data_IF_130049852637
#
_entry.id   IF_130049852637
#
_cell.length_a   1.000
_cell.length_b   1.000
_cell.length_c   1.000
_cell.angle_alpha   90.00
_cell.angle_beta   90.00
_cell.angle_gamma   90.00
#
_symmetry.space_group_name_H-M   'P 1'
#
loop_
_entity.id
_entity.type
_entity.pdbx_description
1 polymer ?
#
# COMPACT_ATOMS: atom_id res chain seq x y z
N UNK A 1 -57.63 15.24 32.55
CA UNK A 1 -58.29 14.34 33.90
C UNK A 1 -59.24 12.75 34.23
N UNK A 2 -58.24 11.61 34.31
CA UNK A 2 -58.97 10.56 34.63
C UNK A 2 -58.15 10.10 35.85
N UNK A 3 -59.23 9.69 36.58
CA UNK A 3 -58.44 9.50 38.21
C UNK A 3 -58.22 8.01 37.86
N UNK A 4 -56.81 7.97 38.44
CA UNK A 4 -56.62 6.18 38.62
C UNK A 4 -57.42 5.56 39.61
N UNK A 5 -57.22 4.16 39.42
CA UNK A 5 -58.30 3.34 40.21
C UNK A 5 -57.23 3.21 41.41
N UNK A 6 -57.92 2.81 42.12
CA UNK A 6 -57.24 2.67 43.92
C UNK A 6 -57.18 1.26 43.88
N UNK A 7 -55.85 1.01 44.27
CA UNK A 7 -55.44 -0.64 44.58
C UNK A 7 -56.02 -0.62 46.00
N UNK A 8 -56.77 -2.16 45.39
CA UNK A 8 -57.58 -3.01 46.99
C UNK A 8 -56.30 -3.03 47.65
N UNK A 9 -56.11 -3.50 49.09
CA UNK A 9 -54.96 -3.81 49.86
C UNK A 9 -55.65 -5.43 50.13
N UNK A 10 -54.52 -6.11 49.24
CA UNK A 10 -54.57 -7.49 49.66
C UNK A 10 -54.52 -7.94 50.42
N UNK A 11 -55.14 -8.91 51.10
CA UNK A 11 -54.98 -9.39 52.42
C UNK A 11 -53.59 -10.10 53.11
N UNK A 12 -53.07 -9.00 54.20
CA UNK A 12 -51.64 -9.52 54.32
C UNK A 12 -50.76 -11.09 54.39
N UNK A 13 -52.00 -11.71 54.98
CA UNK A 13 -52.15 -12.93 55.21
C UNK A 13 -51.45 -13.82 53.35
N UNK A 14 -52.05 -13.41 52.53
CA UNK A 14 -51.98 -14.32 51.18
C UNK A 14 -50.14 -13.37 50.64
N UNK A 15 -50.12 -12.04 50.52
CA UNK A 15 -49.10 -11.73 50.40
C UNK A 15 -47.83 -12.85 51.26
N UNK A 16 -47.87 -12.66 52.25
CA UNK A 16 -46.69 -13.53 53.34
C UNK A 16 -46.59 -14.92 52.72
N UNK A 17 -47.93 -15.94 52.58
CA UNK A 17 -47.80 -17.14 51.78
C UNK A 17 -47.00 -16.70 50.25
N UNK A 18 -47.19 -16.27 49.50
CA UNK A 18 -46.99 -15.44 48.40
C UNK A 18 -45.47 -15.39 48.45
N UNK A 19 -44.69 -14.32 49.00
CA UNK A 19 -43.50 -14.39 49.93
C UNK A 19 -42.47 -15.54 49.97
N UNK A 20 -43.58 -16.28 51.09
CA UNK A 20 -43.01 -17.54 51.83
C UNK A 20 -42.87 -18.73 50.96
N UNK A 21 -43.43 -18.70 49.95
CA UNK A 21 -43.72 -19.94 48.79
C UNK A 21 -42.69 -19.63 47.67
N UNK A 22 -42.45 -18.34 47.66
CA UNK A 22 -41.11 -17.51 46.40
C UNK A 22 -39.80 -17.57 47.61
N UNK A 23 -39.63 -17.50 48.57
CA UNK A 23 -38.55 -17.88 49.41
C UNK A 23 -38.45 -19.58 49.16
N UNK A 24 -39.22 -20.26 50.02
CA UNK A 24 -39.01 -22.01 49.40
C UNK A 24 -38.58 -22.57 48.06
N UNK A 25 -39.52 -22.03 47.29
CA UNK A 25 -38.99 -22.27 45.90
C UNK A 25 -37.44 -21.47 45.65
N UNK A 26 -37.10 -20.49 45.77
CA UNK A 26 -35.67 -20.10 46.02
C UNK A 26 -34.37 -20.76 46.06
N UNK A 27 -34.59 -21.09 47.74
CA UNK A 27 -34.02 -21.99 48.56
C UNK A 27 -33.68 -23.44 47.95
N UNK A 28 -35.00 -24.34 47.34
CA UNK A 28 -34.83 -25.16 46.58
C UNK A 28 -34.33 -25.35 45.44
N UNK A 29 -34.27 -24.29 44.36
CA UNK A 29 -33.30 -24.18 43.23
C UNK A 29 -31.56 -23.93 43.34
N UNK A 30 -31.94 -23.06 44.97
CA UNK A 30 -30.07 -22.50 44.75
C UNK A 30 -29.99 -21.62 43.82
N UNK A 31 -29.29 -20.98 44.38
CA UNK A 31 -28.27 -19.88 43.25
C UNK A 31 -27.36 -20.60 42.28
N UNK A 32 -27.12 -21.57 41.61
CA UNK A 32 -26.69 -22.95 41.15
C UNK A 32 -27.37 -23.71 39.98
N UNK A 33 -29.21 -23.17 40.53
CA UNK A 33 -29.91 -23.74 39.91
C UNK A 33 -29.72 -24.27 38.23
N UNK A 34 -29.11 -24.00 37.29
CA UNK A 34 -28.90 -24.45 36.11
C UNK A 34 -27.55 -24.70 35.46
N UNK A 35 -27.21 -25.84 36.31
CA UNK A 35 -25.53 -26.03 35.64
C UNK A 35 -25.66 -26.85 34.52
N UNK A 36 -25.75 -26.11 33.50
CA UNK A 36 -25.79 -26.44 32.04
C UNK A 36 -24.09 -27.20 32.07
N UNK A 37 -24.46 -28.77 31.58
CA UNK A 37 -23.26 -29.32 30.96
C UNK A 37 -22.69 -28.82 29.45
N UNK A 38 -21.72 -28.73 29.10
CA UNK A 38 -20.92 -28.84 28.39
C UNK A 38 -21.24 -30.07 27.17
N UNK A 39 -21.89 -30.42 26.77
CA UNK A 39 -21.93 -31.71 25.94
C UNK A 39 -21.45 -31.78 24.67
N UNK A 40 -20.38 -32.33 24.37
CA UNK A 40 -19.45 -32.43 23.29
C UNK A 40 -20.49 -33.63 22.25
N UNK A 41 -20.46 -33.33 20.93
CA UNK A 41 -21.39 -33.93 20.04
C UNK A 41 -20.61 -35.06 18.93
N UNK A 42 -18.96 -34.14 19.02
CA UNK A 42 -18.15 -34.76 18.56
C UNK A 42 -17.10 -35.93 19.05
N UNK A 43 -16.48 -37.21 18.19
CA UNK A 43 -16.01 -38.22 19.45
C UNK A 43 -14.28 -37.12 18.87
N UNK A 44 -14.40 -36.56 18.10
CA UNK A 44 -12.65 -35.94 17.81
C UNK A 44 -12.50 -35.02 18.61
N UNK A 45 -11.33 -35.02 19.53
CA UNK A 45 -10.87 -33.71 20.33
C UNK A 45 -10.58 -32.52 19.77
N UNK A 46 -10.88 -31.83 18.94
CA UNK A 46 -10.34 -30.43 18.93
C UNK A 46 -9.64 -29.77 19.84
N UNK A 47 -8.81 -28.91 19.44
CA UNK A 47 -7.69 -28.11 19.92
C UNK A 47 -8.40 -26.78 20.28
N UNK A 48 -8.90 -26.10 21.30
CA UNK A 48 -10.01 -25.03 21.18
C UNK A 48 -9.16 -23.99 20.66
N UNK A 49 -9.60 -22.90 20.17
CA UNK A 49 -8.97 -21.86 19.50
C UNK A 49 -8.83 -21.19 20.89
N UNK A 50 -7.67 -20.33 20.81
CA UNK A 50 -6.88 -19.82 22.09
C UNK A 50 -6.46 -18.52 21.45
N UNK A 51 -6.51 -17.47 22.01
CA UNK A 51 -6.50 -16.31 22.06
C UNK A 51 -4.46 -16.00 21.39
N UNK A 52 -4.20 -15.60 20.57
CA UNK A 52 -3.33 -14.85 19.44
C UNK A 52 -2.75 -13.62 19.44
N UNK A 53 -2.06 -13.38 20.85
CA UNK A 53 -1.98 -11.50 20.54
C UNK A 53 -0.65 -11.29 19.05
N UNK A 54 -0.87 -10.37 19.02
CA UNK A 54 0.20 -9.53 17.67
C UNK A 54 1.35 -9.66 18.30
N UNK A 55 2.50 -9.50 17.94
CA UNK A 55 3.35 -9.72 18.46
C UNK A 55 3.88 -7.68 18.62
N UNK A 56 4.22 -7.17 19.55
CA UNK A 56 4.64 -6.13 20.14
C UNK A 56 6.24 -6.08 20.48
N UNK A 57 7.46 -6.10 19.43
CA UNK A 57 8.48 -6.19 19.84
C UNK A 57 9.22 -4.67 20.68
N UNK A 58 10.04 -4.89 21.34
CA UNK A 58 10.61 -3.99 22.49
C UNK A 58 11.26 -2.63 21.80
N UNK A 59 12.05 -3.64 20.66
CA UNK A 59 13.00 -2.61 19.89
C UNK A 59 12.33 -2.60 18.39
N UNK A 60 12.81 -1.71 17.50
CA UNK A 60 12.75 -2.18 16.32
C UNK A 60 13.66 -2.80 15.84
N UNK A 61 13.50 -3.87 14.89
CA UNK A 61 14.83 -4.26 13.96
C UNK A 61 15.53 -3.82 13.33
N UNK A 62 15.47 -2.45 12.61
CA UNK A 62 16.13 -1.33 12.11
C UNK A 62 16.05 0.11 12.21
N UNK A 63 16.70 0.65 13.00
CA UNK A 63 16.92 1.87 13.33
C UNK A 63 15.99 3.05 12.25
N UNK A 64 16.14 2.62 11.34
CA UNK A 64 15.48 3.77 9.77
C UNK A 64 14.98 2.40 8.74
N UNK A 65 13.59 3.52 8.64
CA UNK A 65 13.08 2.73 6.85
C UNK A 65 13.96 3.12 5.77
N UNK A 66 13.45 1.57 5.04
CA UNK A 66 14.62 1.82 3.84
C UNK A 66 13.97 2.92 2.70
N UNK A 67 14.86 3.76 1.97
CA UNK A 67 14.42 4.74 0.96
C UNK A 67 13.98 3.84 0.29
N UNK A 68 12.97 4.60 -0.82
CA UNK A 68 12.55 3.57 -2.12
C UNK A 68 13.66 4.54 -3.21
N UNK A 69 14.47 2.79 -3.71
CA UNK A 69 14.99 2.88 -4.93
C UNK A 69 14.85 3.05 -6.38
N UNK A 70 13.46 2.62 -6.13
CA UNK A 70 12.61 2.69 -7.68
C UNK A 70 11.85 3.50 -7.21
N UNK A 71 12.49 4.88 -8.17
CA UNK A 71 11.61 6.07 -7.97
C UNK A 71 11.01 6.74 -9.51
N UNK A 72 10.27 7.64 -10.05
CA UNK A 72 10.06 7.71 -11.14
C UNK A 72 11.02 7.53 -11.81
N UNK A 73 12.00 8.31 -11.71
CA UNK A 73 13.59 8.45 -12.55
C UNK A 73 14.22 6.95 -12.76
N UNK A 74 14.22 6.19 -12.09
CA UNK A 74 14.93 4.83 -12.13
C UNK A 74 13.62 4.15 -13.05
N UNK A 75 12.54 4.42 -13.17
CA UNK A 75 11.19 3.22 -13.51
C UNK A 75 11.86 4.01 -15.30
N UNK A 76 11.84 5.70 -15.43
CA UNK A 76 11.52 5.60 -16.80
C UNK A 76 13.28 6.54 -16.94
N UNK A 77 14.18 5.54 -18.25
CA UNK A 77 15.44 5.80 -18.61
C UNK A 77 15.52 6.65 -19.39
N UNK A 78 14.75 6.74 -20.48
CA UNK A 78 14.51 7.40 -21.89
C UNK A 78 13.75 7.12 -22.68
N UNK A 79 13.00 8.35 -23.81
CA UNK A 79 12.21 7.48 -24.58
C UNK A 79 12.90 6.75 -26.11
N UNK A 80 12.31 5.92 -26.59
CA UNK A 80 12.85 5.42 -27.69
C UNK A 80 12.58 6.08 -28.90
N UNK A 81 13.89 6.64 -29.78
CA UNK A 81 13.28 7.50 -30.66
C UNK A 81 13.83 6.68 -31.96
N UNK A 82 13.25 5.38 -32.59
CA UNK A 82 13.65 4.63 -33.86
C UNK A 82 12.22 5.06 -34.50
N UNK A 83 12.56 4.29 -35.70
CA UNK A 83 11.84 5.11 -36.68
C UNK A 83 10.34 3.70 -36.41
N UNK A 84 10.05 3.06 -35.66
CA UNK A 84 9.22 1.93 -35.63
C UNK A 84 8.80 2.67 -34.47
N UNK A 85 9.06 3.51 -33.69
CA UNK A 85 9.09 4.44 -32.25
C UNK A 85 7.89 6.17 -32.55
N UNK A 86 8.52 6.50 -33.50
CA UNK A 86 8.18 7.60 -34.26
C UNK A 86 6.89 7.24 -35.04
N UNK A 87 6.60 6.29 -35.76
CA UNK A 87 5.38 5.98 -36.66
C UNK A 87 4.58 5.66 -35.30
N UNK A 88 4.47 5.07 -34.16
CA UNK A 88 3.87 4.99 -33.11
C UNK A 88 3.55 6.08 -32.59
N UNK A 89 3.85 7.09 -32.54
CA UNK A 89 4.04 8.24 -32.00
C UNK A 89 2.71 8.99 -32.80
N UNK A 90 2.90 8.93 -34.31
CA UNK A 90 2.05 9.79 -35.00
C UNK A 90 0.40 8.58 -34.94
N UNK A 91 0.82 7.27 -35.74
CA UNK A 91 -0.26 6.35 -35.87
C UNK A 91 -1.09 6.08 -34.68
N UNK A 92 -0.68 6.03 -33.38
CA UNK A 92 -1.34 5.37 -32.62
C UNK A 92 -1.88 6.64 -31.01
N UNK A 93 -0.59 7.66 -30.85
CA UNK A 93 -0.50 8.14 -30.09
C UNK A 93 -0.09 7.86 -29.19
N UNK A 94 1.20 7.19 -29.36
CA UNK A 94 2.02 6.54 -28.09
C UNK A 94 2.72 6.73 -28.23
N UNK A 95 3.56 6.88 -27.13
CA UNK A 95 5.07 7.36 -26.49
C UNK A 95 5.50 5.62 -26.33
N UNK A 96 6.99 5.96 -26.79
CA UNK A 96 7.87 4.58 -26.77
C UNK A 96 8.85 4.62 -25.05
N UNK A 97 8.77 4.16 -24.40
CA UNK A 97 10.35 4.23 -23.44
C UNK A 97 11.23 2.93 -23.15
N UNK A 98 11.99 2.92 -23.07
CA UNK A 98 13.01 2.33 -22.14
C UNK A 98 12.95 2.40 -20.52
N UNK A 99 12.57 1.21 -19.73
CA UNK A 99 12.29 1.22 -18.71
C UNK A 99 13.21 0.04 -17.77
N UNK A 100 12.91 0.42 -16.63
CA UNK A 100 13.53 -0.98 -15.60
C UNK A 100 12.79 -2.20 -15.62
N UNK A 101 13.54 -3.18 -15.38
CA UNK A 101 12.78 -4.12 -15.89
C UNK A 101 12.00 -4.61 -14.54
N UNK A 102 11.87 -4.53 -13.18
CA UNK A 102 11.30 -4.38 -12.37
C UNK A 102 10.67 -3.61 -12.32
N UNK A 103 10.12 -2.80 -13.05
CA UNK A 103 8.77 -1.59 -13.14
C UNK A 103 7.47 -2.45 -13.61
N UNK A 104 6.62 -2.47 -13.35
CA UNK A 104 5.13 -2.72 -13.03
C UNK A 104 4.44 -2.00 -14.01
N UNK A 105 3.25 -1.95 -14.94
CA UNK A 105 2.73 -1.12 -15.75
C UNK A 105 1.91 0.18 -14.67
N UNK A 106 1.51 -0.64 -13.54
CA UNK A 106 0.94 0.48 -12.96
C UNK A 106 1.98 1.52 -12.17
N UNK A 107 3.15 1.18 -12.09
CA UNK A 107 4.24 2.15 -11.55
C UNK A 107 5.06 3.07 -12.64
N UNK A 108 4.86 2.08 -14.02
CA UNK A 108 5.20 3.16 -15.50
C UNK A 108 4.15 4.14 -15.88
N UNK A 109 2.82 3.68 -15.32
CA UNK A 109 1.72 4.81 -15.66
C UNK A 109 1.64 5.64 -14.53
N UNK A 110 1.93 5.61 -13.25
CA UNK A 110 1.89 7.07 -12.49
C UNK A 110 3.75 7.87 -12.83
N UNK A 111 4.69 6.84 -13.23
CA UNK A 111 5.84 7.55 -13.59
C UNK A 111 5.54 8.98 -14.64
N UNK A 112 4.91 8.28 -15.67
CA UNK A 112 4.94 9.28 -17.10
C UNK A 112 4.18 10.21 -16.75
N UNK A 113 2.78 9.63 -15.76
CA UNK A 113 1.99 11.11 -15.50
C UNK A 113 2.41 12.04 -14.64
N UNK A 114 3.60 11.56 -13.55
CA UNK A 114 4.17 12.75 -12.70
C UNK A 114 5.43 13.22 -13.56
N UNK A 115 5.98 12.69 -14.44
CA UNK A 115 7.12 13.36 -14.88
C UNK A 115 7.05 14.17 -16.03
N UNK A 116 5.74 13.72 -16.94
CA UNK A 116 5.96 15.04 -17.86
C UNK A 116 4.34 15.00 -18.02
N UNK A 117 3.53 15.13 -16.46
CA UNK A 117 1.92 15.64 -16.45
C UNK A 117 0.80 14.98 -17.37
N UNK A 118 0.74 13.78 -17.77
CA UNK A 118 0.16 13.37 -19.09
C UNK A 118 -0.98 12.58 -18.33
N UNK A 119 -2.05 12.69 -19.10
CA UNK A 119 -2.61 11.07 -18.35
C UNK A 119 -2.52 9.77 -20.01
N UNK A 120 -2.09 8.70 -19.37
CA UNK A 120 -1.93 7.61 -19.70
C UNK A 120 -3.39 6.53 -19.72
N UNK A 121 -3.76 5.97 -21.22
CA UNK A 121 -5.14 5.21 -20.95
C UNK A 121 -4.70 3.91 -20.97
N UNK A 122 -3.22 3.51 -21.60
CA UNK A 122 -3.40 1.81 -21.64
C UNK A 122 -1.43 2.19 -21.24
N UNK A 123 -1.18 0.70 -20.96
CA UNK A 123 0.66 0.72 -21.21
C UNK A 123 0.77 -0.77 -21.22
N UNK A 124 1.76 -1.00 -22.57
CA UNK A 124 1.66 -2.51 -22.93
C UNK A 124 3.56 -2.62 -22.94
N UNK A 125 3.89 -3.55 -22.09
CA UNK A 125 5.32 -3.77 -22.34
C UNK A 125 6.25 -5.14 -22.94
N UNK A 126 7.12 -5.03 -23.42
CA UNK A 126 7.73 -6.15 -23.74
C UNK A 126 9.16 -6.21 -23.02
N UNK A 127 9.44 -7.39 -22.65
CA UNK A 127 11.56 -7.21 -22.91
C UNK A 127 12.15 -7.61 -24.05
N UNK A 128 12.80 -6.88 -23.93
CA UNK A 128 13.38 -6.95 -25.09
C UNK A 128 15.01 -7.76 -25.02
N UNK A 129 15.34 -8.65 -26.14
CA UNK A 129 16.47 -9.49 -26.36
C UNK A 129 17.63 -8.70 -25.44
N UNK A 130 17.94 -7.72 -25.62
CA UNK A 130 18.87 -6.94 -24.95
C UNK A 130 19.03 -6.79 -23.62
N UNK A 131 17.75 -7.27 -22.52
CA UNK A 131 17.50 -7.36 -21.29
C UNK A 131 16.82 -6.00 -20.94
N UNK A 132 16.66 -5.39 -21.37
CA UNK A 132 15.89 -4.13 -21.16
C UNK A 132 14.42 -4.37 -21.18
N UNK A 133 13.57 -3.36 -20.57
CA UNK A 133 12.21 -3.34 -20.50
C UNK A 133 12.17 -2.48 -21.69
N UNK A 134 10.97 -2.24 -22.76
CA UNK A 134 10.35 -1.92 -23.47
C UNK A 134 8.89 -1.51 -23.17
N UNK A 135 8.48 -0.36 -23.01
CA UNK A 135 7.16 0.13 -22.56
C UNK A 135 6.61 1.07 -23.93
N UNK A 136 5.50 0.74 -24.00
CA UNK A 136 3.93 1.95 -25.13
C UNK A 136 3.62 1.96 -24.17
N UNK A 137 3.19 3.37 -24.52
CA UNK A 137 2.12 4.07 -23.31
C UNK A 137 0.92 4.69 -24.25
N UNK A 138 0.22 4.18 -24.30
CA UNK A 138 -0.72 5.13 -24.89
C UNK A 138 -1.16 6.09 -24.01
N UNK A 139 -1.54 7.13 -24.24
CA UNK A 139 -1.81 8.61 -24.02
C UNK A 139 -3.69 8.68 -23.93
N UNK A 140 -4.26 9.20 -23.24
CA UNK A 140 -5.41 9.86 -23.28
C UNK A 140 -5.44 10.80 -24.77
N UNK A 141 -6.82 10.47 -25.32
CA UNK A 141 -7.46 11.40 -26.52
C UNK A 141 -7.15 12.44 -26.29
N UNK A 142 -7.24 13.43 -25.12
CA UNK A 142 -7.12 14.67 -24.56
C UNK A 142 -5.49 15.41 -24.98
N UNK A 143 -4.74 14.31 -25.20
CA UNK A 143 -3.27 14.88 -25.36
C UNK A 143 -2.74 14.13 -26.63
N UNK A 144 -2.02 14.60 -26.96
CA UNK A 144 -0.98 14.71 -28.21
C UNK A 144 0.19 14.24 -27.92
N UNK A 145 0.50 13.08 -28.37
CA UNK A 145 1.91 12.41 -28.35
C UNK A 145 2.68 13.12 -29.05
N UNK A 146 2.50 13.92 -30.04
CA UNK A 146 3.76 14.68 -30.86
C UNK A 146 4.02 15.64 -30.27
N UNK A 147 3.35 16.47 -29.60
CA UNK A 147 3.10 17.81 -28.36
C UNK A 147 4.43 17.41 -27.38
N UNK A 148 3.87 16.34 -26.98
CA UNK A 148 4.85 15.54 -25.71
C UNK A 148 6.34 15.25 -26.16
N UNK A 149 6.36 14.58 -27.51
CA UNK A 149 7.63 13.91 -27.53
C UNK A 149 8.64 14.93 -28.14
N UNK A 150 8.11 16.19 -28.21
CA UNK A 150 8.94 17.29 -28.40
C UNK A 150 8.98 18.13 -27.46
N UNK A 151 8.44 18.23 -26.29
CA UNK A 151 8.43 18.45 -25.11
C UNK A 151 9.90 17.76 -24.51
N UNK A 152 9.70 16.53 -24.48
CA UNK A 152 10.80 15.34 -24.46
C UNK A 152 12.02 15.50 -24.91
N UNK A 153 11.46 15.54 -26.21
CA UNK A 153 12.99 15.63 -27.27
C UNK A 153 13.80 16.80 -26.61
N UNK A 154 13.52 18.11 -26.08
CA UNK A 154 14.11 19.30 -25.68
C UNK A 154 14.84 18.66 -24.34
N UNK A 155 14.29 18.53 -23.52
CA UNK A 155 14.98 18.32 -22.09
C UNK A 155 15.60 16.92 -21.83
N UNK A 156 15.44 15.63 -22.91
CA UNK A 156 16.69 14.81 -22.74
C UNK A 156 17.97 15.00 -23.60
N UNK A 157 17.77 16.10 -24.72
CA UNK A 157 18.80 16.07 -25.66
C UNK A 157 19.70 17.34 -24.65
N UNK A 158 18.94 18.52 -23.94
CA UNK A 158 19.81 19.65 -22.97
C UNK A 158 20.21 18.24 -21.85
N UNK A 159 20.31 17.14 -21.34
CA UNK A 159 20.23 16.42 -20.17
C UNK A 159 21.80 15.47 -20.85
N UNK A 160 21.51 15.33 -22.30
CA UNK A 160 22.51 14.47 -22.60
C UNK A 160 23.94 15.47 -23.10
N UNK A 161 23.90 16.66 -23.57
CA UNK A 161 24.29 17.70 -23.54
C UNK A 161 25.35 18.15 -22.35
N UNK A 162 25.09 18.03 -21.38
CA UNK A 162 25.17 18.34 -20.19
C UNK A 162 26.07 17.06 -19.39
N UNK A 163 25.99 15.91 -19.90
CA UNK A 163 26.82 14.58 -19.31
C UNK A 163 28.03 14.92 -19.99
N UNK A 164 28.20 15.17 -21.23
CA UNK A 164 29.05 14.76 -22.01
C UNK A 164 30.74 15.93 -22.27
N UNK A 165 30.22 17.11 -21.36
CA UNK A 165 30.66 18.43 -21.16
C UNK A 165 32.32 18.53 -20.24
N UNK A 166 31.68 17.40 -19.20
CA UNK A 166 32.61 17.23 -18.22
C UNK A 166 34.01 15.66 -17.60
N UNK A 167 34.98 16.00 -18.46
CA UNK A 167 35.72 14.96 -18.10
C UNK A 167 36.91 16.02 -17.66
N UNK A 168 36.33 16.71 -16.58
CA UNK A 168 37.99 16.92 -15.87
C UNK A 168 38.33 15.73 -14.30
N UNK A 169 39.26 14.96 -14.65
CA UNK A 169 39.27 14.41 -13.12
C UNK A 169 40.21 15.24 -12.24
N UNK A 170 39.60 15.97 -11.35
CA UNK A 170 40.56 16.82 -10.13
C UNK A 170 41.64 15.35 -9.62
N UNK A 171 42.65 15.62 -10.12
CA UNK A 171 43.88 15.09 -9.68
C UNK A 171 43.62 15.76 -8.40
N UNK A 172 43.69 14.88 -7.00
CA UNK A 172 43.95 15.15 -5.83
C UNK A 172 45.17 15.27 -5.40
N UNK A 173 45.76 16.24 -5.27
CA UNK A 173 47.49 16.55 -5.64
C UNK A 173 47.42 16.14 -3.70
N UNK A 174 48.59 15.47 -3.80
CA UNK A 174 49.21 14.63 -2.19
C UNK A 174 49.54 16.03 -1.22
N UNK A 175 49.05 15.87 -0.13
CA UNK A 175 49.18 16.66 0.79
C UNK A 175 50.38 16.71 1.52
N UNK A 176 50.85 17.59 1.06
CA UNK A 176 52.74 17.20 1.75
C UNK A 176 52.34 16.86 3.39
N UNK A 177 53.39 15.81 3.82
CA UNK A 177 53.76 15.25 5.66
C UNK A 177 54.38 16.78 5.83
N UNK A 178 53.65 16.71 7.25
CA UNK A 178 54.11 18.03 8.27
C UNK A 178 55.03 18.00 8.44
N UNK A 179 56.66 19.00 8.94
CA UNK A 179 57.63 18.84 8.93
C UNK A 179 58.06 18.47 10.52
N UNK A 180 59.23 17.71 10.52
CA UNK A 180 59.89 17.16 11.99
C UNK A 180 60.36 18.01 12.27
N UNK A 181 60.66 18.83 13.22
CA UNK A 181 61.34 19.86 13.45
C UNK A 181 62.17 18.85 14.91
N UNK A 182 63.42 19.61 15.13
CA UNK A 182 64.83 18.78 15.36
C UNK A 182 64.71 17.98 16.58
#
# INVERSE_FOLDING_TARGET
MAPKAKKEAVPAKTEAKVKALKAKKAVLKGVHSQRKKKIRTSPTFRRPKTLRLRRQPKYPRKSAPRRNKLDHYAIIKFPLTTESAMKKIEDNNTLVFIVDVKANKHQIKHAVKKLYDIDVAKVNTLIRPDGEKKAYVRLAPDYDALDVANKVRLTVTLLRYHQNVTPTPFTVSPSSPPPVSP
#
